data_IF_807493946729
#
_entry.id   IF_807493946729
#
_cell.length_a   1.000
_cell.length_b   1.000
_cell.length_c   1.000
_cell.angle_alpha   90.00
_cell.angle_beta   90.00
_cell.angle_gamma   90.00
#
_symmetry.space_group_name_H-M   'P 1'
#
loop_
_entity.id
_entity.type
_entity.pdbx_description
1 polymer ?
#
# COMPACT_ATOMS: atom_id res chain seq x y z
N UNK A 1 11.99 6.19 -3.64
CA UNK A 1 12.53 5.36 -2.96
C UNK A 1 12.80 4.00 -3.87
N UNK A 2 12.59 3.06 -3.44
CA UNK A 2 13.02 1.20 -3.82
C UNK A 2 11.82 0.64 -2.96
N UNK A 3 11.61 -0.05 -3.91
CA UNK A 3 10.32 -1.41 -3.15
C UNK A 3 11.19 -2.52 -3.53
N UNK A 4 11.61 -3.66 -2.24
CA UNK A 4 12.14 -3.95 -1.65
C UNK A 4 11.19 -4.78 -1.17
N UNK A 5 11.62 -6.50 -2.32
CA UNK A 5 10.87 -7.41 -1.57
C UNK A 5 11.24 -8.30 0.05
N UNK A 6 10.17 -8.56 0.53
CA UNK A 6 10.72 -9.50 1.99
C UNK A 6 9.72 -10.26 2.00
N UNK A 7 8.87 -10.83 1.52
CA UNK A 7 8.31 -12.25 1.89
C UNK A 7 7.94 -12.55 -0.24
N UNK A 8 7.81 -13.97 0.19
CA UNK A 8 6.88 -14.67 -0.85
C UNK A 8 6.35 -15.60 -0.73
N UNK A 9 4.78 -15.62 -0.57
CA UNK A 9 4.27 -16.85 0.15
C UNK A 9 3.15 -17.61 -1.32
N UNK A 10 2.94 -18.75 -1.87
CA UNK A 10 2.46 -19.00 -2.45
C UNK A 10 1.29 -20.55 -2.30
N UNK A 11 0.02 -20.89 -2.22
CA UNK A 11 -0.56 -21.93 -2.20
C UNK A 11 -1.61 -21.79 -3.05
N UNK A 12 -1.63 -23.19 -3.26
CA UNK A 12 -2.63 -24.34 -4.37
C UNK A 12 -3.80 -24.60 -3.36
N UNK A 13 -5.05 -24.18 -4.13
CA UNK A 13 -6.37 -25.57 -3.17
C UNK A 13 -7.21 -25.21 -3.85
N UNK A 14 -7.59 -26.39 -4.35
CA UNK A 14 -9.51 -26.98 -4.66
C UNK A 14 -8.98 -26.40 -6.02
N UNK A 15 -8.13 -26.50 -7.23
CA UNK A 15 -8.18 -25.94 -8.54
C UNK A 15 -7.52 -23.96 -8.44
N UNK A 16 -7.53 -23.42 -7.21
CA UNK A 16 -7.07 -21.98 -7.16
C UNK A 16 -5.66 -21.78 -6.85
N UNK A 17 -5.10 -20.92 -7.33
CA UNK A 17 -3.69 -20.47 -6.99
C UNK A 17 -3.51 -19.02 -6.58
N UNK A 18 -3.11 -19.07 -4.98
CA UNK A 18 -2.42 -17.66 -4.70
C UNK A 18 -1.41 -17.31 -4.70
N UNK A 19 -1.06 -16.01 -4.80
CA UNK A 19 0.41 -16.00 -4.44
C UNK A 19 0.05 -14.67 -3.82
N UNK A 20 1.31 -14.29 -2.99
CA UNK A 20 1.18 -13.33 -1.46
C UNK A 20 2.96 -12.68 -1.91
N UNK A 21 2.82 -11.09 -2.69
CA UNK A 21 4.26 -10.94 -2.13
C UNK A 21 4.62 -9.67 -1.05
N UNK A 22 5.34 -9.50 -0.47
CA UNK A 22 5.48 -8.87 1.03
C UNK A 22 6.56 -7.68 0.54
N UNK A 23 6.16 -6.46 0.44
CA UNK A 23 7.62 -5.90 0.14
C UNK A 23 7.61 -4.63 0.91
N UNK A 24 8.70 -3.93 1.47
CA UNK A 24 8.94 -2.54 2.04
C UNK A 24 9.27 -1.24 0.95
N UNK A 25 8.49 -0.49 1.32
CA UNK A 25 8.91 0.87 0.45
C UNK A 25 8.92 1.95 1.24
N UNK A 26 10.01 2.29 1.98
CA UNK A 26 9.94 3.21 3.02
C UNK A 26 9.81 2.65 3.94
N UNK A 27 8.72 3.36 5.24
CA UNK A 27 8.39 3.11 6.02
C UNK A 27 7.27 1.89 6.00
N UNK A 28 6.55 2.17 5.19
CA UNK A 28 5.30 0.80 4.88
C UNK A 28 5.29 -0.44 4.32
N UNK A 29 4.45 -1.50 4.52
CA UNK A 29 4.81 -2.57 4.01
C UNK A 29 3.62 -2.39 3.12
N UNK A 30 3.63 -2.99 2.03
CA UNK A 30 2.99 -3.79 0.92
C UNK A 30 2.93 -5.15 0.55
N UNK A 31 1.87 -5.49 0.81
CA UNK A 31 1.54 -6.64 0.16
C UNK A 31 0.49 -6.74 -1.08
N UNK A 32 0.63 -7.47 -2.02
CA UNK A 32 0.71 -7.72 -3.17
C UNK A 32 -0.10 -9.41 -3.45
N UNK A 33 -1.59 -9.45 -3.69
CA UNK A 33 -2.11 -10.26 -3.50
C UNK A 33 -2.67 -10.67 -4.86
N UNK A 34 -2.13 -12.02 -5.24
CA UNK A 34 -2.65 -12.41 -6.89
C UNK A 34 -3.58 -13.65 -6.55
N UNK A 35 -4.68 -14.15 -6.93
CA UNK A 35 -5.18 -15.39 -7.52
C UNK A 35 -5.51 -15.74 -8.67
N UNK A 36 -5.67 -16.95 -9.07
CA UNK A 36 -6.08 -17.25 -10.37
C UNK A 36 -7.05 -18.64 -9.51
N UNK A 37 -8.74 -18.06 -10.16
CA UNK A 37 -9.12 -19.07 -9.00
C UNK A 37 -9.67 -20.22 -10.42
N UNK A 38 -10.41 -21.41 -9.89
CA UNK A 38 -10.44 -22.53 -10.64
C UNK A 38 -11.16 -22.07 -12.15
N UNK A 39 -11.86 -20.89 -12.53
CA UNK A 39 -13.00 -20.88 -13.40
C UNK A 39 -12.76 -19.48 -14.03
N UNK A 40 -10.68 -19.72 -14.30
CA UNK A 40 -10.11 -18.68 -14.65
C UNK A 40 -9.99 -17.12 -14.13
N UNK A 41 -10.91 -17.09 -13.45
CA UNK A 41 -11.00 -14.95 -12.99
C UNK A 41 -9.28 -15.00 -12.23
N UNK A 42 -9.37 -13.93 -12.58
CA UNK A 42 -8.28 -13.63 -11.61
C UNK A 42 -8.63 -12.13 -10.51
N UNK A 43 -7.67 -11.94 -9.85
CA UNK A 43 -7.77 -10.54 -8.96
C UNK A 43 -6.76 -10.65 -8.26
N UNK A 44 -6.08 -9.08 -8.62
CA UNK A 44 -5.29 -8.81 -7.81
C UNK A 44 -5.56 -7.15 -7.29
N UNK A 45 -5.47 -7.23 -5.88
CA UNK A 45 -5.15 -6.38 -4.69
C UNK A 45 -3.68 -6.01 -4.19
N UNK A 46 -3.81 -4.86 -3.62
CA UNK A 46 -2.78 -4.33 -3.20
C UNK A 46 -2.96 -3.97 -2.23
N UNK A 47 -2.34 -4.14 -0.84
CA UNK A 47 -2.88 -3.62 0.26
C UNK A 47 -1.19 -2.93 1.02
N UNK A 48 -1.51 -1.69 1.44
CA UNK A 48 -0.66 -0.94 2.30
C UNK A 48 -0.69 -0.44 3.32
N UNK A 49 0.42 -0.77 4.71
CA UNK A 49 0.35 -1.10 6.12
C UNK A 49 1.07 0.22 6.29
N UNK A 50 1.11 1.01 7.22
CA UNK A 50 1.53 1.82 8.04
C UNK A 50 2.39 0.84 9.32
N UNK A 51 3.40 1.65 9.66
CA UNK A 51 4.16 0.96 10.84
C UNK A 51 3.01 1.41 12.35
N UNK A 52 2.76 1.00 13.30
CA UNK A 52 2.43 1.19 14.23
C UNK A 52 3.07 1.29 15.19
N UNK A 53 3.68 2.61 15.05
CA UNK A 53 4.48 3.61 15.96
C UNK A 53 3.50 4.56 16.65
N UNK A 54 3.90 5.04 18.22
CA UNK A 54 3.79 6.18 18.80
C UNK A 54 4.09 7.07 18.36
N UNK A 55 3.33 8.49 18.14
CA UNK A 55 3.66 9.45 17.45
C UNK A 55 4.25 9.97 16.11
N UNK A 56 4.13 8.71 15.24
CA UNK A 56 3.95 8.82 14.26
C UNK A 56 2.88 9.60 13.25
N UNK A 57 3.02 10.36 11.95
CA UNK A 57 1.93 11.05 11.74
C UNK A 57 1.53 10.44 10.01
N UNK A 58 2.05 9.61 9.86
CA UNK A 58 2.29 8.79 8.33
C UNK A 58 0.76 8.49 8.15
N UNK A 59 -0.16 9.51 6.43
CA UNK A 59 -1.40 8.50 6.17
C UNK A 59 -1.28 7.34 5.77
N UNK A 60 -3.03 7.04 6.30
CA UNK A 60 -2.77 5.71 5.60
C UNK A 60 -2.93 5.97 3.97
N UNK A 61 -2.89 4.88 3.10
CA UNK A 61 -2.34 4.48 1.63
C UNK A 61 -3.80 3.32 1.35
N UNK A 62 -4.43 4.29 0.51
CA UNK A 62 -5.56 2.78 -0.03
C UNK A 62 -5.02 2.67 -1.73
N UNK A 63 -5.24 1.74 -1.97
CA UNK A 63 -5.28 0.66 -3.47
C UNK A 63 -7.13 1.07 -3.48
N UNK A 64 -7.47 1.62 -4.48
CA UNK A 64 -8.33 1.60 -5.95
C UNK A 64 -8.61 0.83 -6.49
N UNK A 65 -9.23 -0.51 -6.31
CA UNK A 65 -9.11 -1.72 -7.62
C UNK A 65 -10.00 -0.80 -8.24
N UNK A 66 -9.63 -1.67 -9.61
CA UNK A 66 -10.87 -1.12 -10.61
C UNK A 66 -12.05 -1.84 -10.80
N UNK A 67 -12.83 -1.34 -9.49
CA UNK A 67 -14.32 -2.34 -10.01
C UNK A 67 -15.62 -1.72 -11.18
N UNK A 68 -15.19 -2.38 -11.91
CA UNK A 68 -16.32 -2.72 -13.14
C UNK A 68 -15.62 -1.61 -14.40
N UNK A 69 -14.41 -1.48 -14.15
CA UNK A 69 -14.15 -0.64 -15.67
C UNK A 69 -14.41 0.69 -15.53
N UNK A 70 -14.79 1.19 -14.32
CA UNK A 70 -15.00 2.65 -14.28
C UNK A 70 -14.01 3.25 -13.83
N UNK A 71 -12.85 3.08 -13.18
CA UNK A 71 -11.97 3.53 -12.81
C UNK A 71 -10.71 2.84 -13.13
N UNK A 72 -9.51 3.78 -13.89
CA UNK A 72 -8.09 3.42 -13.62
C UNK A 72 -7.97 3.03 -12.25
N UNK A 73 -6.90 1.99 -11.56
CA UNK A 73 -6.95 1.85 -10.17
C UNK A 73 -5.89 2.79 -10.01
N UNK A 74 -5.68 2.92 -8.78
CA UNK A 74 -5.41 4.05 -8.10
C UNK A 74 -4.19 4.16 -7.15
N UNK A 75 -3.78 5.31 -6.38
CA UNK A 75 -3.79 4.84 -4.72
C UNK A 75 -4.44 6.58 -4.00
N UNK A 76 -5.27 6.75 -2.88
CA UNK A 76 -5.34 7.74 -1.98
C UNK A 76 -4.71 7.59 -0.96
N UNK A 77 -4.44 8.92 -0.52
CA UNK A 77 -3.53 9.19 0.63
C UNK A 77 -4.94 9.60 1.84
N UNK A 78 -5.00 9.12 2.95
CA UNK A 78 -5.80 9.73 3.76
C UNK A 78 -4.68 10.00 4.97
N UNK A 79 -5.25 11.50 5.34
CA UNK A 79 -4.82 12.11 6.53
C UNK A 79 -6.05 12.22 7.42
N UNK A 80 -4.99 11.97 8.59
CA UNK A 80 -6.11 12.36 10.48
C UNK A 80 -5.66 14.00 10.81
N UNK A 81 -6.73 14.09 11.36
CA UNK A 81 -7.20 15.30 11.45
C UNK A 81 -5.84 15.64 12.99
N UNK A 82 -5.11 15.86 13.30
CA UNK A 82 -4.57 15.83 14.42
C UNK A 82 -4.71 17.26 15.51
N UNK A 83 -6.00 18.39 14.61
CA UNK A 83 -5.57 19.28 15.88
C UNK A 83 -4.73 20.76 15.40
N UNK A 84 -4.35 21.08 16.72
CA UNK A 84 -3.10 22.22 16.97
C UNK A 84 -1.92 21.42 17.62
N UNK A 85 -0.72 21.28 16.44
CA UNK A 85 0.46 20.69 16.64
C UNK A 85 1.41 21.79 16.80
N UNK A 86 2.90 21.79 18.29
CA UNK A 86 3.55 22.40 18.21
C UNK A 86 4.82 22.51 16.73
N UNK A 87 5.62 23.05 16.80
CA UNK A 87 6.97 23.48 15.51
C UNK A 87 7.85 22.18 15.49
N UNK A 88 7.74 21.48 16.35
CA UNK A 88 8.34 19.64 16.16
C UNK A 88 7.38 18.73 15.94
N UNK A 89 6.18 18.59 16.08
CA UNK A 89 5.20 17.98 16.01
C UNK A 89 4.68 18.71 14.40
N UNK A 90 4.81 19.85 13.77
CA UNK A 90 4.76 19.82 12.85
C UNK A 90 5.15 19.31 11.68
N UNK A 91 6.58 19.64 11.74
CA UNK A 91 7.71 19.73 11.17
C UNK A 91 7.89 17.73 10.74
N UNK A 92 7.27 17.12 11.89
CA UNK A 92 7.32 15.19 12.09
C UNK A 92 6.12 15.36 11.11
N UNK A 93 5.21 15.97 11.30
CA UNK A 93 3.89 15.95 10.01
C UNK A 93 4.27 15.73 9.08
N UNK A 94 4.94 17.35 8.30
CA UNK A 94 5.17 16.96 7.36
C UNK A 94 6.50 16.42 6.38
N UNK A 95 7.06 16.11 7.29
CA UNK A 95 8.41 15.07 7.07
C UNK A 95 7.47 13.45 6.10
N UNK A 96 6.50 12.91 7.37
CA UNK A 96 5.84 12.15 7.50
C UNK A 96 4.89 12.15 5.71
N UNK A 97 3.75 13.24 5.50
CA UNK A 97 3.42 13.49 4.19
C UNK A 97 4.07 13.65 3.31
N UNK A 98 5.82 13.72 3.17
CA UNK A 98 6.21 13.74 1.95
C UNK A 98 6.78 12.17 2.04
N UNK A 99 7.31 11.87 2.35
CA UNK A 99 7.21 9.92 2.36
C UNK A 99 6.39 9.85 1.84
N UNK A 100 5.12 9.69 2.46
CA UNK A 100 3.97 9.10 1.59
C UNK A 100 3.37 9.22 -0.17
N UNK A 101 3.88 10.62 0.23
CA UNK A 101 3.97 11.24 -1.14
C UNK A 101 4.88 10.28 -2.58
N UNK A 102 6.38 10.16 -1.93
CA UNK A 102 6.95 9.16 -2.56
C UNK A 102 6.80 8.25 -2.39
N UNK A 103 6.25 7.04 -1.64
CA UNK A 103 5.66 6.09 -1.26
C UNK A 103 4.85 5.45 -2.57
N UNK A 104 3.38 6.60 -2.24
CA UNK A 104 2.59 6.27 -3.79
C UNK A 104 3.68 6.49 -5.22
N UNK A 105 4.01 7.54 -5.35
CA UNK A 105 5.00 7.65 -6.44
C UNK A 105 5.20 6.64 -7.11
N UNK A 106 6.23 5.54 -5.73
CA UNK A 106 7.18 4.57 -6.01
C UNK A 106 5.99 3.12 -6.30
N UNK A 107 4.76 3.03 -5.72
CA UNK A 107 3.85 2.44 -6.12
C UNK A 107 3.43 2.14 -7.41
N UNK A 108 2.93 3.63 -7.82
CA UNK A 108 2.25 3.65 -9.29
C UNK A 108 3.72 3.32 -10.26
N UNK A 109 4.44 3.69 -9.81
CA UNK A 109 5.91 3.47 -10.69
C UNK A 109 5.81 1.80 -10.89
N UNK A 110 6.19 0.91 -9.75
CA UNK A 110 6.20 -0.50 -10.23
C UNK A 110 5.41 -1.60 -10.12
N UNK A 111 3.65 -0.66 -9.69
CA UNK A 111 2.92 -1.77 -9.61
C UNK A 111 1.69 -1.67 -10.51
N UNK A 112 1.97 -0.25 -11.35
CA UNK A 112 0.59 0.44 -12.19
C UNK A 112 1.41 0.20 -13.36
#
# INVERSE_FOLDING_TARGET
MKMIKVEELHKEANGNSYTRNTYTVGRYEVCVDDAVYADGRTRHSISVTEPYESGCYLPKIYYNEDVFGEKAPDFSIQTTSYGALNSEEFQKFIADQSEALEVVATLKKELL
#
